data_IF_807832311352
#
_entry.id   IF_807832311352
#
_cell.length_a   1.000
_cell.length_b   1.000
_cell.length_c   1.000
_cell.angle_alpha   90.00
_cell.angle_beta   90.00
_cell.angle_gamma   90.00
#
_symmetry.space_group_name_H-M   'P 1'
#
loop_
_entity.id
_entity.type
_entity.pdbx_description
1 polymer ?
#
# COMPACT_ATOMS: atom_id res chain seq x y z
N UNK A 1 2.43 -9.01 15.06
CA UNK A 1 1.36 -9.14 15.37
C UNK A 1 0.59 -7.77 16.23
N UNK A 2 1.04 -6.87 17.15
CA UNK A 2 0.99 -5.88 17.70
C UNK A 2 1.21 -4.75 16.85
N UNK A 3 2.33 -4.53 15.95
CA UNK A 3 1.60 -3.35 15.00
C UNK A 3 1.00 -3.26 14.16
N UNK A 4 0.53 -4.58 13.52
CA UNK A 4 -1.04 -4.48 13.09
C UNK A 4 -1.95 -4.08 13.53
N UNK A 5 -2.17 -4.46 15.19
CA UNK A 5 -2.97 -4.30 15.66
C UNK A 5 -3.54 -2.76 15.77
N UNK A 6 -2.18 -2.22 16.80
CA UNK A 6 -2.47 -0.62 16.58
C UNK A 6 -2.98 -0.09 15.44
N UNK A 7 -2.28 -0.23 14.36
CA UNK A 7 -2.45 0.27 13.26
C UNK A 7 -4.43 0.64 12.73
N UNK A 8 -4.50 -1.00 13.05
CA UNK A 8 -6.13 -1.30 13.51
C UNK A 8 -6.89 -0.14 13.88
N UNK A 9 -6.67 -0.37 15.01
CA UNK A 9 -7.36 0.46 15.82
C UNK A 9 -7.03 1.91 15.61
N UNK A 10 -5.78 2.43 14.95
CA UNK A 10 -5.60 3.90 14.85
C UNK A 10 -6.95 4.26 13.73
N UNK A 11 -7.42 3.11 13.08
CA UNK A 11 -8.40 3.72 12.23
C UNK A 11 -9.76 4.09 12.79
N UNK A 12 -9.78 3.14 13.38
CA UNK A 12 -11.11 3.76 14.11
C UNK A 12 -11.10 5.53 14.89
N UNK A 13 -9.84 6.00 14.88
CA UNK A 13 -9.39 7.00 15.17
C UNK A 13 -8.90 8.18 13.93
N UNK A 14 -9.47 7.83 12.73
CA UNK A 14 -9.08 8.69 11.74
C UNK A 14 -10.72 8.81 10.81
N UNK A 15 -10.98 9.52 10.08
CA UNK A 15 -11.89 10.09 9.38
C UNK A 15 -12.08 8.90 8.27
N UNK A 16 -13.70 8.08 8.01
CA UNK A 16 -13.80 7.30 7.16
C UNK A 16 -13.50 7.68 5.13
N UNK A 17 -12.62 6.72 4.84
CA UNK A 17 -11.77 7.05 4.05
C UNK A 17 -13.40 7.21 2.40
N UNK A 18 -13.88 6.14 2.54
CA UNK A 18 -15.34 6.09 1.30
C UNK A 18 -16.20 7.16 1.53
N UNK A 19 -16.53 7.85 2.91
CA UNK A 19 -17.09 9.12 2.97
C UNK A 19 -16.66 10.42 2.66
N UNK A 20 -14.80 10.29 2.76
CA UNK A 20 -14.34 11.47 2.11
C UNK A 20 -14.25 11.39 0.73
N UNK A 21 -13.68 9.69 0.23
CA UNK A 21 -13.90 10.13 -1.50
C UNK A 21 -15.41 10.71 -2.10
N UNK A 22 -16.29 10.26 -1.79
CA UNK A 22 -17.63 10.42 -1.84
C UNK A 22 -17.91 12.17 -1.37
N UNK A 23 -16.86 12.54 -1.34
CA UNK A 23 -17.10 14.07 -0.75
C UNK A 23 -18.61 14.58 0.32
N UNK A 24 -18.64 13.61 0.77
CA UNK A 24 -19.85 13.75 2.15
C UNK A 24 -19.03 14.66 2.96
N UNK A 25 -19.83 15.69 3.22
CA UNK A 25 -19.73 17.11 4.67
C UNK A 25 -19.25 16.40 5.70
N UNK A 26 -17.73 15.76 5.92
CA UNK A 26 -17.59 15.14 7.03
C UNK A 26 -16.82 16.24 7.77
N UNK A 27 -17.29 16.27 9.49
CA UNK A 27 -16.62 16.93 9.94
C UNK A 27 -15.27 16.42 10.70
N UNK A 28 -13.85 16.84 9.59
CA UNK A 28 -12.96 16.73 10.20
C UNK A 28 -12.02 17.47 10.99
N UNK A 29 -12.83 18.18 11.93
CA UNK A 29 -12.35 18.56 12.74
C UNK A 29 -12.23 17.92 14.12
N UNK A 30 -13.14 17.16 14.49
CA UNK A 30 -13.41 15.98 15.52
C UNK A 30 -12.06 15.26 15.28
N UNK A 31 -11.66 14.90 14.43
CA UNK A 31 -9.98 13.87 14.13
C UNK A 31 -9.08 14.45 14.43
N UNK A 32 -8.23 14.23 15.61
CA UNK A 32 -6.94 14.76 15.68
C UNK A 32 -6.16 13.86 14.40
N UNK A 33 -4.84 15.01 14.10
CA UNK A 33 -3.97 14.21 13.33
C UNK A 33 -3.04 13.69 14.13
N UNK A 34 -2.92 12.28 13.81
CA UNK A 34 -2.46 11.57 14.06
C UNK A 34 -0.54 10.97 13.73
N UNK A 35 -0.28 11.89 12.42
CA UNK A 35 1.06 11.46 11.81
C UNK A 35 1.31 12.73 11.48
N UNK A 36 2.96 12.85 11.50
CA UNK A 36 3.52 14.19 11.54
C UNK A 36 3.62 14.19 9.55
N UNK A 37 3.21 15.19 9.20
CA UNK A 37 3.78 15.81 7.87
C UNK A 37 4.73 15.84 7.50
N UNK A 38 5.77 14.42 7.49
CA UNK A 38 7.12 14.38 6.92
C UNK A 38 7.25 13.00 5.88
N UNK A 39 7.68 13.37 4.65
CA UNK A 39 8.20 12.07 3.68
C UNK A 39 9.46 11.08 4.15
N UNK A 40 9.65 12.03 4.78
CA UNK A 40 11.15 11.44 5.12
C UNK A 40 11.00 10.51 6.28
N UNK A 41 11.65 8.83 6.30
CA UNK A 41 11.39 8.18 7.24
C UNK A 41 12.34 8.33 7.99
N UNK A 42 11.63 8.79 9.25
CA UNK A 42 12.16 9.13 10.95
C UNK A 42 13.60 8.35 11.09
N UNK A 43 14.76 8.50 11.52
CA UNK A 43 15.76 7.60 12.21
C UNK A 43 14.98 7.12 13.86
N UNK A 44 15.22 5.74 13.83
CA UNK A 44 14.93 5.33 15.23
C UNK A 44 15.06 6.22 16.25
N UNK A 45 14.19 6.65 16.45
CA UNK A 45 13.83 7.47 17.80
C UNK A 45 12.81 7.59 18.56
N UNK A 46 12.69 7.06 19.66
CA UNK A 46 11.42 6.44 20.37
C UNK A 46 10.76 7.93 21.17
N UNK A 47 11.29 9.28 20.54
CA UNK A 47 10.18 10.51 20.95
C UNK A 47 9.59 11.11 19.59
N UNK A 48 10.58 10.41 18.43
CA UNK A 48 9.58 10.85 17.23
C UNK A 48 7.95 10.65 17.15
N UNK A 49 7.28 11.62 16.87
CA UNK A 49 6.21 11.15 16.47
C UNK A 49 6.22 10.47 15.24
N UNK A 50 5.17 9.02 15.03
CA UNK A 50 5.24 8.85 13.66
C UNK A 50 4.72 9.61 12.17
N UNK A 51 5.32 9.52 11.51
CA UNK A 51 5.28 10.40 10.32
C UNK A 51 4.35 9.55 8.92
N UNK A 52 3.76 10.23 7.76
CA UNK A 52 3.75 9.72 6.42
C UNK A 52 4.88 8.89 5.66
N UNK A 53 6.26 9.09 5.78
CA UNK A 53 7.34 8.66 5.80
C UNK A 53 7.36 7.17 6.48
N UNK A 54 7.38 7.07 7.85
CA UNK A 54 6.74 5.51 8.87
C UNK A 54 6.09 4.59 7.63
N UNK A 55 5.03 5.59 7.61
CA UNK A 55 3.90 4.46 6.55
C UNK A 55 4.48 3.96 5.80
N UNK A 56 4.92 5.03 4.54
CA UNK A 56 5.03 4.46 3.83
C UNK A 56 6.61 3.46 3.28
N UNK A 57 7.22 3.90 4.43
CA UNK A 57 8.60 2.61 4.81
C UNK A 57 8.08 1.39 5.09
N UNK A 58 6.75 1.48 6.01
CA UNK A 58 6.31 0.13 6.64
C UNK A 58 5.69 -0.41 5.51
N UNK A 59 4.61 0.13 4.24
CA UNK A 59 4.57 -0.69 3.20
C UNK A 59 5.30 -0.79 2.45
N UNK A 60 6.61 -0.10 1.84
CA UNK A 60 7.41 -1.02 1.61
C UNK A 60 8.13 -1.88 1.75
N UNK A 61 8.64 -1.92 3.04
CA UNK A 61 8.92 -3.03 3.80
C UNK A 61 7.85 -4.48 3.60
N UNK A 62 6.94 -4.47 4.15
CA UNK A 62 5.94 -5.30 4.29
C UNK A 62 5.89 -6.10 2.87
N UNK A 63 5.89 -4.93 1.21
CA UNK A 63 6.23 -5.54 0.05
C UNK A 63 7.02 -5.85 -0.09
N UNK A 64 8.38 -5.80 0.45
CA UNK A 64 9.75 -6.79 -0.27
C UNK A 64 9.71 -8.06 0.68
N UNK A 65 9.07 -8.02 1.97
CA UNK A 65 9.00 -9.69 2.08
C UNK A 65 8.16 -10.03 1.69
N UNK A 66 6.74 -9.64 1.06
CA UNK A 66 6.28 -10.35 0.69
C UNK A 66 6.58 -11.03 -0.72
N UNK A 67 8.09 -10.01 -1.28
CA UNK A 67 8.35 -10.54 -2.59
C UNK A 67 9.54 -11.53 -2.32
N UNK A 68 10.24 -11.04 -0.75
CA UNK A 68 10.93 -12.67 -0.67
C UNK A 68 10.17 -13.76 -0.32
N UNK A 69 9.18 -13.89 0.55
CA UNK A 69 8.43 -15.21 0.76
C UNK A 69 7.98 -15.60 -0.36
N UNK A 70 7.69 -15.22 -2.09
CA UNK A 70 6.85 -15.80 -2.96
C UNK A 70 8.52 -16.56 -3.86
N UNK A 71 9.56 -15.86 -3.38
CA UNK A 71 11.10 -16.17 -3.90
C UNK A 71 11.35 -18.19 -3.71
N UNK A 72 11.07 -17.62 -2.01
CA UNK A 72 11.17 -19.05 -1.10
C UNK A 72 10.46 -20.14 -1.48
N UNK A 73 9.85 -19.72 -2.32
CA UNK A 73 8.23 -21.51 -3.08
C UNK A 73 8.63 -22.23 -3.72
N UNK A 74 10.32 -22.24 -3.92
CA UNK A 74 10.82 -23.05 -5.18
C UNK A 74 10.69 -24.49 -5.19
N UNK A 75 10.17 -24.98 -6.16
CA UNK A 75 9.25 -26.30 -6.54
C UNK A 75 10.73 -27.76 -5.82
N UNK A 76 12.02 -27.33 -5.97
CA UNK A 76 12.66 -27.90 -5.65
C UNK A 76 12.84 -28.48 -4.25
N UNK A 77 12.29 -27.33 -3.09
CA UNK A 77 12.20 -27.36 -1.91
C UNK A 77 11.15 -28.32 -1.15
N UNK A 78 10.17 -28.72 -2.08
CA UNK A 78 9.00 -29.32 -2.25
C UNK A 78 9.28 -30.91 -1.65
N UNK A 79 10.13 -31.54 -1.70
CA UNK A 79 10.79 -32.77 -1.34
C UNK A 79 11.34 -33.25 -0.06
N UNK A 80 11.25 -32.62 0.95
CA UNK A 80 11.50 -32.62 2.26
C UNK A 80 9.88 -32.18 2.92
N UNK A 81 9.33 -33.16 3.67
CA UNK A 81 8.15 -33.33 4.19
C UNK A 81 8.17 -31.61 4.72
N UNK A 82 6.98 -31.41 5.60
CA UNK A 82 6.30 -30.00 6.22
C UNK A 82 7.26 -29.38 7.08
N UNK A 83 7.85 -28.46 6.83
CA UNK A 83 8.90 -27.84 8.11
C UNK A 83 8.12 -26.89 8.87
N UNK A 84 8.11 -26.36 9.95
CA UNK A 84 7.67 -25.85 10.42
C UNK A 84 8.00 -24.40 10.12
N UNK A 85 8.33 -24.02 8.71
CA UNK A 85 9.21 -22.72 8.19
C UNK A 85 7.77 -22.35 7.53
N UNK A 86 7.20 -23.81 7.13
CA UNK A 86 6.34 -23.50 6.12
C UNK A 86 4.88 -23.05 6.42
N UNK A 87 4.56 -23.43 7.52
CA UNK A 87 3.02 -23.14 8.45
C UNK A 87 3.07 -21.50 8.88
N UNK A 88 4.44 -20.97 8.94
CA UNK A 88 4.73 -19.53 9.46
C UNK A 88 4.59 -18.79 8.50
N UNK A 89 5.12 -19.17 7.47
CA UNK A 89 4.93 -18.61 5.88
C UNK A 89 3.30 -18.57 5.50
N UNK A 90 2.58 -19.43 6.04
CA UNK A 90 1.12 -19.39 5.56
C UNK A 90 0.29 -18.19 6.49
N UNK A 91 0.76 -18.01 7.09
CA UNK A 91 0.21 -16.68 8.46
C UNK A 91 0.79 -15.42 7.75
N UNK A 92 2.20 -15.31 7.99
CA UNK A 92 2.88 -14.19 7.52
C UNK A 92 2.17 -13.20 6.42
N UNK A 93 2.14 -13.97 4.92
CA UNK A 93 1.52 -13.05 4.09
C UNK A 93 -0.15 -12.22 4.28
N UNK A 94 -1.07 -13.02 4.82
CA UNK A 94 -1.91 -12.35 4.93
C UNK A 94 -1.61 -11.23 5.91
N UNK A 95 -1.28 -11.39 7.04
CA UNK A 95 -0.89 -10.40 7.94
C UNK A 95 0.39 -9.32 7.13
N UNK A 96 0.87 -9.31 6.82
CA UNK A 96 1.73 -8.30 5.71
C UNK A 96 0.51 -7.32 4.87
N UNK A 97 -0.22 -8.15 4.29
CA UNK A 97 -1.20 -7.46 3.50
C UNK A 97 -1.55 -6.94 4.28
N UNK A 98 -2.85 -7.20 5.12
CA UNK A 98 -3.31 -6.29 6.45
C UNK A 98 -2.50 -5.22 6.65
N UNK A 99 -1.44 -5.63 7.08
CA UNK A 99 -0.29 -4.07 7.64
C UNK A 99 -0.02 -3.32 6.44
N UNK A 100 -0.14 -3.78 5.16
CA UNK A 100 -0.26 -2.44 3.97
C UNK A 100 -1.93 -1.96 3.90
N UNK A 101 -2.63 -2.70 4.18
CA UNK A 101 -4.26 -2.00 3.77
C UNK A 101 -4.40 -1.03 5.04
N UNK A 102 -3.85 -1.57 6.40
CA UNK A 102 -3.87 -0.41 7.63
C UNK A 102 -3.10 0.94 6.93
N UNK A 103 -1.76 0.93 6.51
CA UNK A 103 -1.10 1.65 6.31
C UNK A 103 -1.04 2.95 5.36
N UNK A 104 -2.00 2.33 4.59
CA UNK A 104 -2.62 2.73 2.76
C UNK A 104 -4.01 4.11 3.55
N UNK A 105 -4.98 2.94 4.93
CA UNK A 105 -5.56 3.67 5.11
C UNK A 105 -5.90 4.70 5.88
N UNK A 106 -4.76 4.65 6.73
CA UNK A 106 -4.39 5.31 7.42
C UNK A 106 -3.84 7.10 7.11
N UNK A 107 -2.66 6.45 5.86
CA UNK A 107 -2.12 7.03 5.01
C UNK A 107 -3.03 8.19 4.21
N UNK A 108 -4.11 8.21 3.51
CA UNK A 108 -4.96 8.52 2.91
C UNK A 108 -6.21 8.91 3.74
N UNK A 109 -6.32 8.62 4.95
CA UNK A 109 -7.72 9.34 5.66
C UNK A 109 -6.92 10.72 6.31
N UNK A 110 -5.59 10.50 6.85
CA UNK A 110 -4.44 11.29 7.29
C UNK A 110 -4.09 12.26 6.67
N UNK A 111 -3.87 12.41 5.11
CA UNK A 111 -3.73 12.88 3.84
C UNK A 111 -4.63 14.29 4.14
N UNK A 112 -5.96 13.71 3.91
CA UNK A 112 -7.35 14.19 3.21
C UNK A 112 -7.43 15.52 4.46
N UNK A 113 -7.14 14.80 5.97
CA UNK A 113 -7.28 15.56 6.97
C UNK A 113 -6.90 17.01 7.15
N UNK A 114 -5.23 16.57 6.89
CA UNK A 114 -4.72 18.02 6.33
C UNK A 114 -5.05 18.66 5.20
N UNK A 115 -5.52 18.14 4.01
CA UNK A 115 -5.58 19.03 2.74
C UNK A 115 -6.92 19.88 3.32
N UNK A 116 -7.82 19.28 4.23
CA UNK A 116 -9.07 20.01 4.49
C UNK A 116 -8.79 20.71 5.81
N UNK A 117 -7.79 20.75 6.33
CA UNK A 117 -7.76 21.42 7.70
C UNK A 117 -7.30 23.02 7.32
N UNK A 118 -8.10 23.80 7.59
CA UNK A 118 -8.03 25.06 7.53
C UNK A 118 -6.84 25.79 7.96
N UNK A 119 -6.25 25.32 9.30
CA UNK A 119 -5.11 26.06 9.55
C UNK A 119 -3.69 25.22 8.89
N UNK A 120 -3.49 24.38 7.93
CA UNK A 120 -2.75 24.05 7.19
C UNK A 120 -2.11 25.11 5.94
N UNK A 121 -1.01 25.73 5.52
CA UNK A 121 -0.98 26.76 4.53
C UNK A 121 -1.21 26.06 3.17
N UNK A 122 -1.49 26.47 2.35
CA UNK A 122 -1.87 26.46 1.04
C UNK A 122 -0.26 25.90 0.30
N UNK A 123 0.63 26.49 0.56
CA UNK A 123 1.52 26.23 -0.19
C UNK A 123 2.07 24.34 0.24
N UNK A 124 2.08 24.12 1.94
CA UNK A 124 2.39 23.33 2.23
C UNK A 124 1.56 22.03 2.25
N UNK A 125 0.09 22.11 1.71
CA UNK A 125 -0.90 21.00 1.07
C UNK A 125 -0.46 20.68 -0.35
N UNK A 126 0.25 21.56 -1.41
CA UNK A 126 -0.06 21.28 -2.75
C UNK A 126 1.59 20.99 -2.85
N UNK A 127 2.52 21.12 -1.62
CA UNK A 127 3.54 19.78 -1.34
C UNK A 127 3.33 18.99 -1.21
N UNK A 128 2.30 18.08 -0.11
CA UNK A 128 2.14 16.99 0.46
C UNK A 128 1.20 16.41 -0.69
N UNK A 129 0.14 17.10 -1.38
CA UNK A 129 0.11 16.96 -2.78
C UNK A 129 0.60 16.24 -3.70
N UNK A 130 2.00 16.57 -4.03
CA UNK A 130 2.91 16.85 -4.78
C UNK A 130 3.55 15.84 -4.99
N UNK A 131 4.30 15.16 -3.01
CA UNK A 131 4.71 14.47 -2.49
C UNK A 131 4.15 13.17 -2.34
N UNK A 132 2.85 13.51 -1.76
CA UNK A 132 2.07 11.54 -1.45
C UNK A 132 1.84 11.44 -3.15
N UNK A 133 1.28 11.92 -3.99
CA UNK A 133 1.14 11.40 -5.57
C UNK A 133 2.47 10.74 -6.24
N UNK A 134 3.70 11.23 -6.31
CA UNK A 134 4.83 10.30 -6.23
C UNK A 134 5.31 9.35 -5.96
N UNK A 135 4.93 9.32 -3.98
CA UNK A 135 5.37 7.98 -3.25
C UNK A 135 4.48 7.23 -3.87
N UNK A 136 2.90 7.47 -3.91
CA UNK A 136 2.02 6.37 -4.18
C UNK A 136 1.84 6.46 -5.35
N UNK A 137 2.17 7.00 -6.61
CA UNK A 137 2.37 6.68 -7.83
C UNK A 137 3.52 5.05 -7.58
N UNK A 138 4.80 5.68 -7.18
CA UNK A 138 5.71 4.57 -7.33
C UNK A 138 5.96 3.34 -6.51
N UNK A 139 4.98 3.21 -5.39
CA UNK A 139 4.16 2.29 -4.57
C UNK A 139 3.38 1.28 -5.55
N UNK A 140 2.02 2.22 -6.23
CA UNK A 140 1.87 1.31 -7.53
C UNK A 140 1.89 0.46 -8.05
N UNK A 141 3.16 1.11 -8.69
CA UNK A 141 4.05 0.60 -9.75
C UNK A 141 4.53 -0.61 -9.25
N UNK A 142 5.19 -0.32 -7.78
CA UNK A 142 5.80 -1.81 -7.57
C UNK A 142 4.84 -2.86 -7.13
N UNK A 143 3.76 -2.53 -6.46
CA UNK A 143 2.37 -3.30 -6.28
C UNK A 143 1.89 -4.11 -7.17
N UNK A 144 1.70 -3.38 -8.27
CA UNK A 144 1.70 -3.94 -9.51
C UNK A 144 2.24 -4.71 -10.59
N UNK A 145 3.61 -4.67 -10.16
CA UNK A 145 4.84 -5.66 -10.78
C UNK A 145 4.44 -7.24 -9.87
N UNK A 146 4.69 -6.56 -8.79
CA UNK A 146 4.19 -7.30 -7.60
C UNK A 146 3.14 -8.73 -7.95
N UNK A 147 1.85 -7.93 -8.15
CA UNK A 147 0.53 -8.61 -8.51
C UNK A 147 0.57 -9.42 -9.77
N UNK A 148 1.07 -9.18 -10.70
CA UNK A 148 1.31 -9.33 -11.74
C UNK A 148 2.41 -10.87 -12.17
N UNK A 149 3.37 -10.49 -11.30
CA UNK A 149 4.27 -11.75 -10.75
C UNK A 149 3.57 -13.35 -10.38
N UNK A 150 2.64 -12.93 -9.51
CA UNK A 150 1.79 -14.05 -8.91
C UNK A 150 0.74 -15.17 -9.74
N UNK A 151 0.33 -14.22 -11.21
CA UNK A 151 -0.49 -14.87 -12.02
C UNK A 151 0.07 -16.41 -12.52
N UNK A 152 -0.70 -17.18 -13.00
CA UNK A 152 -0.18 -18.55 -13.29
C UNK A 152 0.62 -18.20 -14.70
N UNK A 153 1.70 -18.56 -13.79
CA UNK A 153 2.53 -19.04 -15.44
C UNK A 153 2.07 -20.33 -16.17
N UNK A 154 1.58 -19.93 -17.53
CA UNK A 154 1.08 -20.82 -18.06
C UNK A 154 2.05 -21.82 -18.71
N UNK A 155 2.13 -23.00 -18.69
CA UNK A 155 2.81 -23.82 -19.43
C UNK A 155 3.04 -24.48 -20.99
N UNK A 156 3.47 -23.30 -21.28
CA UNK A 156 3.90 -24.00 -23.00
C UNK A 156 5.39 -22.88 -23.34
N UNK A 157 6.32 -24.34 -23.51
CA UNK A 157 6.40 -25.06 -24.64
C UNK A 157 7.05 -24.07 -25.52
N UNK A 158 7.90 -25.48 -25.84
CA UNK A 158 9.15 -25.12 -26.89
C UNK A 158 8.80 -24.59 -28.19
N UNK A 159 9.90 -23.53 -28.56
CA UNK A 159 10.05 -23.08 -30.41
C UNK A 159 9.24 -22.72 -31.42
N UNK A 160 9.81 -21.73 -31.53
CA UNK A 160 9.89 -20.94 -32.88
C UNK A 160 9.52 -18.85 -32.75
N UNK A 161 10.42 -18.58 -33.84
CA UNK A 161 10.55 -17.06 -34.06
C UNK A 161 9.29 -16.48 -34.97
N UNK A 162 8.37 -15.91 -34.83
CA UNK A 162 7.57 -14.47 -35.65
C UNK A 162 7.38 -13.57 -35.18
N UNK A 163 6.92 -12.29 -35.92
CA UNK A 163 6.80 -11.26 -35.52
C UNK A 163 6.02 -10.32 -35.66
N UNK A 164 4.81 -10.26 -34.97
CA UNK A 164 3.85 -9.18 -34.94
C UNK A 164 2.80 -9.57 -33.76
N UNK A 165 2.53 -8.32 -33.15
CA UNK A 165 1.24 -8.44 -32.26
C UNK A 165 1.59 -8.17 -30.57
N UNK A 166 1.15 -7.58 -30.25
CA UNK A 166 1.47 -6.83 -28.68
C UNK A 166 0.93 -7.79 -27.90
N UNK A 167 1.08 -8.42 -27.05
CA UNK A 167 0.31 -8.63 -25.70
C UNK A 167 -0.06 -7.90 -25.46
N UNK A 168 -0.46 -6.12 -25.18
CA UNK A 168 -0.94 -5.08 -24.09
C UNK A 168 -1.97 -5.88 -23.07
N UNK A 169 -1.88 -6.68 -21.85
CA UNK A 169 -2.11 -7.17 -21.19
C UNK A 169 -2.72 -5.28 -19.88
N UNK A 170 -3.44 -4.78 -20.96
CA UNK A 170 -4.32 -4.03 -19.72
C UNK A 170 -5.23 -5.07 -19.41
N UNK A 171 -4.84 -4.89 -17.95
CA UNK A 171 -5.91 -5.59 -16.61
C UNK A 171 -6.90 -4.72 -17.12
N UNK A 172 -8.14 -5.09 -16.93
CA UNK A 172 -9.31 -4.42 -16.61
C UNK A 172 -9.75 -4.34 -15.01
N UNK A 173 -10.66 -3.04 -15.17
CA UNK A 173 -10.76 -2.97 -13.57
C UNK A 173 -11.11 -3.78 -12.50
N UNK A 174 -11.87 -4.87 -13.02
CA UNK A 174 -12.67 -6.06 -12.58
C UNK A 174 -11.47 -7.08 -12.02
N UNK A 175 -10.56 -6.98 -12.19
CA UNK A 175 -9.11 -8.06 -11.65
C UNK A 175 -8.20 -7.56 -10.63
N UNK A 176 -7.97 -6.29 -10.18
CA UNK A 176 -7.46 -5.19 -9.32
C UNK A 176 -7.99 -5.74 -8.02
N UNK A 177 -7.03 -5.91 -7.00
CA UNK A 177 -7.14 -5.67 -5.90
C UNK A 177 -8.04 -4.54 -5.65
N UNK A 178 -8.70 -4.74 -4.08
CA UNK A 178 -9.92 -3.23 -3.85
C UNK A 178 -8.86 -2.05 -3.10
N UNK A 179 -7.86 -2.67 -2.56
CA UNK A 179 -6.70 -1.81 -1.97
C UNK A 179 -6.07 -0.90 -3.21
N UNK A 180 -5.51 -1.25 -4.22
CA UNK A 180 -5.56 -0.69 -5.87
C UNK A 180 -5.88 0.16 -6.34
N UNK A 181 -7.04 -0.04 -6.41
CA UNK A 181 -8.30 0.57 -6.70
C UNK A 181 -8.42 2.12 -5.80
N UNK A 182 -8.54 1.78 -4.40
CA UNK A 182 -8.82 2.70 -3.64
C UNK A 182 -7.47 3.84 -3.60
N UNK A 183 -6.73 2.90 -3.58
CA UNK A 183 -5.36 4.18 -3.45
C UNK A 183 -5.29 4.73 -5.12
N UNK A 184 -5.16 4.23 -6.41
CA UNK A 184 -5.22 4.99 -7.17
C UNK A 184 -6.75 5.94 -7.23
N UNK A 185 -7.39 5.68 -6.97
CA UNK A 185 -8.94 6.67 -7.23
C UNK A 185 -8.27 7.92 -6.04
N UNK A 186 -7.66 7.70 -4.89
CA UNK A 186 -7.13 8.92 -3.96
C UNK A 186 -6.17 9.47 -4.67
N UNK A 187 -5.05 8.47 -5.67
CA UNK A 187 -4.21 9.74 -6.04
C UNK A 187 -4.67 10.36 -7.49
N UNK A 188 -5.79 10.02 -8.33
CA UNK A 188 -6.51 10.77 -8.91
C UNK A 188 -7.45 11.64 -8.40
N UNK A 189 -8.11 11.89 -6.73
CA UNK A 189 -8.54 12.80 -6.46
C UNK A 189 -7.85 13.78 -5.59
N UNK A 190 -6.08 13.44 -5.61
CA UNK A 190 -5.41 14.27 -5.04
C UNK A 190 -4.57 15.47 -5.80
N UNK A 191 -4.47 14.91 -7.11
CA UNK A 191 -4.30 15.65 -8.57
C UNK A 191 -5.01 16.87 -9.21
N UNK A 192 -6.16 16.26 -8.67
CA UNK A 192 -7.21 17.74 -8.77
C UNK A 192 -7.08 18.89 -8.41
#
# INVERSE_FOLDING_TARGET
TWVSKCLAALRHFTPDICQILLDQSLDLAEYNILFMLSFTTPAFDSEVAPSFGSLLATINVALNMLGELDKKKDPFSLAAGPSPQQEGNKTLKPLLMFTMENCFYLLISQAVRYLKDPAVHSRDKQRMKQELSSELSTLLSSLSRYFRRGGPSSPAGALLPSPQGKPSSKLGPEGQEPLFQLVQTFVRHVQR
#
